data_IF_729319686314
#
_entry.id   IF_729319686314
#
_cell.length_a   1.000
_cell.length_b   1.000
_cell.length_c   1.000
_cell.angle_alpha   90.00
_cell.angle_beta   90.00
_cell.angle_gamma   90.00
#
_symmetry.space_group_name_H-M   'P 1'
#
loop_
_entity.id
_entity.type
_entity.pdbx_description
1 polymer ?
#
# COMPACT_ATOMS: atom_id res chain seq x y z
N UNK A 1 7.39 34.52 -17.42
CA UNK A 1 7.33 34.77 -16.06
C UNK A 1 8.39 34.75 -15.25
N UNK A 2 8.99 36.32 -14.75
CA UNK A 2 10.59 36.21 -14.69
C UNK A 2 10.28 36.64 -13.56
N UNK A 3 11.74 36.61 -12.97
CA UNK A 3 12.43 36.46 -11.16
C UNK A 3 11.69 37.76 -9.92
N UNK A 4 11.44 38.74 -10.98
CA UNK A 4 10.93 40.13 -10.40
C UNK A 4 9.07 40.09 -10.29
N UNK A 5 8.28 39.73 -10.82
CA UNK A 5 7.06 38.86 -10.93
C UNK A 5 7.15 37.76 -9.20
N UNK A 6 7.59 37.25 -9.50
CA UNK A 6 7.46 35.81 -8.76
C UNK A 6 7.46 36.73 -6.91
N UNK A 7 8.56 37.36 -6.46
CA UNK A 7 8.95 37.91 -5.72
C UNK A 7 7.54 39.49 -5.30
N UNK A 8 7.14 39.90 -6.42
CA UNK A 8 6.16 40.72 -6.23
C UNK A 8 4.97 40.29 -5.28
N UNK A 9 4.65 39.08 -5.62
CA UNK A 9 3.64 38.45 -5.22
C UNK A 9 4.09 37.71 -3.50
N UNK A 10 5.13 37.31 -3.64
CA UNK A 10 5.29 36.85 -1.93
C UNK A 10 5.48 38.04 -0.94
N UNK A 11 4.52 38.43 -0.47
CA UNK A 11 5.18 40.06 0.67
C UNK A 11 5.88 39.78 1.20
N UNK A 12 6.40 38.24 1.74
CA UNK A 12 7.69 38.25 2.97
C UNK A 12 8.87 37.19 1.91
N UNK A 13 10.00 37.53 1.80
CA UNK A 13 11.42 36.25 2.18
C UNK A 13 11.13 35.67 2.79
N UNK A 14 10.40 34.55 2.70
CA UNK A 14 11.17 33.69 3.75
C UNK A 14 12.44 32.96 3.47
N UNK A 15 13.54 33.72 4.56
CA UNK A 15 14.90 32.64 4.02
C UNK A 15 14.70 31.32 4.44
N UNK A 16 14.41 30.37 3.89
CA UNK A 16 14.50 29.01 4.08
C UNK A 16 16.13 28.78 4.41
N UNK A 17 16.30 28.59 6.51
CA UNK A 17 18.07 28.18 6.14
C UNK A 17 17.77 26.98 5.54
N UNK A 18 19.13 26.84 4.88
CA UNK A 18 19.69 25.75 4.19
C UNK A 18 19.77 24.23 4.82
N UNK A 19 19.99 24.57 5.82
CA UNK A 19 19.67 23.66 7.14
C UNK A 19 18.26 22.72 7.11
N UNK A 20 17.63 24.02 7.17
CA UNK A 20 16.10 23.56 7.47
C UNK A 20 15.52 22.85 5.88
N UNK A 21 16.29 23.19 5.05
CA UNK A 21 15.85 22.76 3.21
C UNK A 21 16.38 21.31 3.36
N UNK A 22 17.69 21.22 3.89
CA UNK A 22 18.53 19.97 3.76
C UNK A 22 17.81 19.16 4.63
N UNK A 23 17.69 18.97 5.58
CA UNK A 23 16.47 18.24 6.54
C UNK A 23 15.33 17.85 6.29
N UNK A 24 14.23 18.71 5.40
CA UNK A 24 13.52 18.47 4.73
C UNK A 24 13.70 17.32 3.50
N UNK A 25 14.42 17.59 2.90
CA UNK A 25 14.93 16.51 1.37
C UNK A 25 14.88 15.22 1.94
N UNK A 26 15.79 15.25 3.39
CA UNK A 26 16.21 13.95 3.86
C UNK A 26 14.91 13.20 4.30
N UNK A 27 14.59 13.77 4.86
CA UNK A 27 12.93 13.70 5.68
C UNK A 27 12.04 12.57 4.70
N UNK A 28 11.79 13.52 3.19
CA UNK A 28 11.18 13.34 1.70
C UNK A 28 12.01 11.99 1.42
N UNK A 29 13.01 11.95 1.24
CA UNK A 29 13.14 10.14 1.06
C UNK A 29 13.43 9.41 1.69
N UNK A 30 13.46 9.45 3.03
CA UNK A 30 12.92 8.36 4.14
C UNK A 30 11.14 8.27 3.66
N UNK A 31 10.66 9.25 3.54
CA UNK A 31 9.03 8.44 3.34
C UNK A 31 8.68 7.92 1.97
N UNK A 32 9.81 8.50 0.92
CA UNK A 32 9.74 7.93 -0.69
C UNK A 32 9.74 6.48 -0.57
N UNK A 33 10.89 6.50 -0.05
CA UNK A 33 11.44 4.64 0.19
C UNK A 33 10.16 3.89 0.78
N UNK A 34 9.83 4.33 1.57
CA UNK A 34 8.29 3.89 2.51
C UNK A 34 7.39 3.74 1.36
N UNK A 35 6.76 4.76 1.02
CA UNK A 35 5.27 4.68 -0.25
C UNK A 35 6.44 3.32 -1.10
N UNK A 36 7.06 3.80 -1.69
CA UNK A 36 7.79 3.07 -2.55
C UNK A 36 7.94 1.08 -2.43
N UNK A 37 8.22 0.78 -1.27
CA UNK A 37 8.19 -0.59 -0.66
C UNK A 37 6.48 -0.94 -0.48
N UNK A 38 6.08 -0.24 0.20
CA UNK A 38 4.34 -0.10 0.50
C UNK A 38 4.00 -0.48 -0.94
N UNK A 39 3.93 0.95 -1.79
CA UNK A 39 3.69 0.15 -2.97
C UNK A 39 3.73 -1.26 -4.00
N UNK A 40 5.31 -1.65 -3.51
CA UNK A 40 5.40 -2.94 -4.06
C UNK A 40 4.71 -3.68 -3.01
N UNK A 41 4.71 -3.75 -2.42
CA UNK A 41 4.15 -4.48 -1.56
C UNK A 41 3.08 -5.12 -1.42
N UNK A 42 2.07 -3.54 -1.29
CA UNK A 42 0.70 -3.94 -1.79
C UNK A 42 -0.12 -4.76 -3.18
N UNK A 43 0.75 -4.34 -4.32
CA UNK A 43 0.84 -4.80 -5.34
C UNK A 43 1.40 -6.28 -5.14
N UNK A 44 1.58 -7.00 -4.92
CA UNK A 44 2.05 -8.70 -4.16
C UNK A 44 1.09 -8.92 -3.41
N UNK A 45 0.54 -8.09 -2.42
CA UNK A 45 -0.33 -8.20 -1.54
C UNK A 45 -1.85 -8.58 -2.68
N UNK A 46 -1.76 -7.98 -3.76
CA UNK A 46 -3.24 -8.31 -4.49
C UNK A 46 -2.87 -9.91 -5.51
N UNK A 47 -1.80 -9.64 -5.92
CA UNK A 47 -1.35 -10.61 -6.49
C UNK A 47 -1.83 -11.98 -5.58
N UNK A 48 -1.44 -11.68 -4.42
CA UNK A 48 -1.63 -13.33 -3.78
C UNK A 48 -3.42 -13.60 -3.51
N UNK A 49 -4.10 -12.67 -3.44
CA UNK A 49 -5.26 -12.32 -3.18
C UNK A 49 -5.77 -13.01 -4.52
N UNK A 50 -5.44 -12.69 -6.02
CA UNK A 50 -6.30 -13.21 -6.95
C UNK A 50 -5.28 -14.99 -7.30
N UNK A 51 -4.16 -15.12 -7.01
CA UNK A 51 -4.11 -16.71 -6.83
C UNK A 51 -5.01 -17.26 -5.56
N UNK A 52 -4.95 -16.60 -4.80
CA UNK A 52 -5.49 -17.58 -3.70
C UNK A 52 -6.79 -17.81 -4.04
N UNK A 53 -7.48 -16.91 -4.14
CA UNK A 53 -9.10 -16.70 -4.91
C UNK A 53 -9.29 -17.86 -6.07
N UNK A 54 -8.37 -17.77 -6.96
CA UNK A 54 -8.29 -18.53 -8.33
C UNK A 54 -8.07 -20.00 -7.69
N UNK A 55 -7.30 -20.04 -6.70
CA UNK A 55 -6.78 -21.91 -6.70
C UNK A 55 -7.98 -22.47 -5.52
N UNK A 56 -8.39 -21.06 -4.87
CA UNK A 56 -9.67 -21.57 -3.90
C UNK A 56 -11.07 -22.44 -4.99
N UNK A 57 -11.20 -21.34 -6.20
CA UNK A 57 -12.44 -21.98 -7.10
C UNK A 57 -12.34 -23.02 -7.89
N UNK A 58 -10.53 -23.23 -8.30
CA UNK A 58 -10.31 -24.31 -9.17
C UNK A 58 -10.58 -26.07 -8.11
N UNK A 59 -10.42 -26.18 -7.03
CA UNK A 59 -10.63 -26.91 -6.39
C UNK A 59 -11.50 -27.56 -6.09
N UNK A 60 -12.28 -26.27 -5.70
CA UNK A 60 -14.07 -26.32 -5.55
C UNK A 60 -14.85 -26.86 -6.74
N UNK A 61 -14.73 -26.19 -7.64
CA UNK A 61 -15.25 -26.77 -9.23
C UNK A 61 -14.60 -28.41 -9.33
N UNK A 62 -13.22 -28.67 -8.89
CA UNK A 62 -12.93 -30.34 -9.03
C UNK A 62 -14.19 -31.08 -8.35
N UNK A 63 -14.12 -30.54 -6.82
CA UNK A 63 -15.01 -31.31 -5.67
C UNK A 63 -16.52 -31.51 -6.41
N UNK A 64 -17.07 -30.19 -7.20
CA UNK A 64 -18.43 -29.86 -7.37
C UNK A 64 -18.43 -31.27 -9.05
N UNK A 65 -17.36 -31.18 -9.92
CA UNK A 65 -17.48 -31.89 -10.54
C UNK A 65 -17.39 -33.42 -10.40
N UNK A 66 -16.59 -34.01 -9.35
CA UNK A 66 -16.65 -35.31 -8.85
C UNK A 66 -17.70 -35.81 -8.14
N UNK A 67 -18.40 -34.59 -8.18
CA UNK A 67 -19.40 -34.70 -6.68
C UNK A 67 -19.35 -35.05 -5.25
N UNK A 68 -18.17 -34.86 -5.08
CA UNK A 68 -17.76 -34.97 -3.51
C UNK A 68 -18.65 -33.86 -3.06
N UNK A 69 -19.06 -32.83 -3.03
CA UNK A 69 -19.77 -31.79 -2.38
C UNK A 69 -20.94 -30.93 -3.92
N UNK A 70 -21.59 -30.35 -2.96
CA UNK A 70 -22.61 -30.13 -4.15
C UNK A 70 -22.63 -28.63 -4.16
N UNK A 71 -23.47 -28.29 -5.44
CA UNK A 71 -22.74 -26.59 -6.32
C UNK A 71 -23.54 -25.59 -5.32
N UNK A 72 -24.24 -26.16 -4.32
CA UNK A 72 -24.69 -24.87 -2.37
C UNK A 72 -23.24 -25.13 -1.68
N UNK A 73 -22.98 -26.12 -0.88
CA UNK A 73 -22.04 -25.78 -0.82
C UNK A 73 -20.60 -25.85 -1.19
N UNK A 74 -20.59 -25.63 -2.54
CA UNK A 74 -19.25 -25.22 -2.97
C UNK A 74 -18.99 -23.65 -3.38
N UNK A 75 -20.53 -22.95 -3.45
CA UNK A 75 -20.65 -21.48 -3.48
C UNK A 75 -20.48 -20.82 -2.15
N UNK A 76 -21.39 -21.33 -1.11
CA UNK A 76 -20.96 -21.22 0.42
C UNK A 76 -19.84 -20.88 1.00
N UNK A 77 -19.12 -22.04 0.94
CA UNK A 77 -17.44 -22.10 0.75
C UNK A 77 -16.77 -21.16 -0.39
N UNK A 78 -17.11 -21.04 -1.33
CA UNK A 78 -16.21 -20.04 -2.24
C UNK A 78 -16.57 -18.33 -1.41
N UNK A 79 -18.07 -17.88 -1.39
CA UNK A 79 -18.33 -17.32 -0.65
C UNK A 79 -17.55 -16.83 0.87
N UNK A 80 -17.54 -17.52 1.93
CA UNK A 80 -16.82 -17.60 2.64
C UNK A 80 -15.17 -17.42 2.95
N UNK A 81 -14.45 -18.15 1.89
CA UNK A 81 -13.05 -18.26 1.41
C UNK A 81 -12.60 -17.06 1.62
N UNK A 82 -13.42 -16.39 -0.03
CA UNK A 82 -12.85 -14.92 -0.49
C UNK A 82 -13.11 -14.31 0.80
N UNK A 83 -13.54 -14.05 1.51
CA UNK A 83 -13.69 -13.21 2.44
C UNK A 83 -12.86 -13.10 3.73
N UNK A 84 -12.58 -14.20 4.10
CA UNK A 84 -11.39 -14.68 4.63
C UNK A 84 -10.10 -14.24 4.13
N UNK A 85 -9.92 -14.96 3.07
CA UNK A 85 -9.15 -14.39 1.91
C UNK A 85 -8.53 -12.83 2.17
N UNK A 86 -9.73 -12.26 1.70
CA UNK A 86 -10.05 -10.70 1.42
C UNK A 86 -9.22 -10.10 2.80
N UNK A 87 -9.91 -10.49 3.86
CA UNK A 87 -9.55 -10.17 5.74
C UNK A 87 -7.77 -10.18 6.01
N UNK A 88 -7.63 -11.72 5.53
CA UNK A 88 -5.76 -11.57 5.51
C UNK A 88 -5.38 -10.67 4.96
N UNK A 89 -5.88 -10.32 3.71
CA UNK A 89 -4.89 -9.42 2.55
C UNK A 89 -5.03 -8.36 2.95
N UNK A 90 -6.01 -7.74 3.22
CA UNK A 90 -5.77 -6.50 4.05
C UNK A 90 -5.67 -6.27 5.11
N UNK A 91 -5.51 -6.92 6.14
CA UNK A 91 -4.23 -6.77 7.55
C UNK A 91 -2.74 -6.90 7.00
N UNK A 92 -2.61 -7.31 5.73
CA UNK A 92 -0.92 -7.38 5.54
C UNK A 92 -0.60 -6.34 4.27
N UNK A 93 -2.23 -5.64 4.16
CA UNK A 93 -1.93 -4.17 3.69
C UNK A 93 -1.25 -3.25 3.91
N UNK A 94 -0.77 -2.14 3.61
CA UNK A 94 -0.17 -1.06 3.70
C UNK A 94 -1.14 -0.11 4.59
N UNK A 95 -0.86 0.61 5.51
CA UNK A 95 -2.26 1.56 6.25
C UNK A 95 -2.81 2.13 4.98
N UNK A 96 -2.04 3.42 4.29
CA UNK A 96 -2.93 3.97 2.87
C UNK A 96 -3.57 2.96 2.11
N UNK A 97 -2.86 1.74 1.72
CA UNK A 97 -3.57 0.75 0.94
C UNK A 97 -5.32 0.66 2.09
N UNK A 98 -5.39 0.48 2.49
CA UNK A 98 -6.27 -0.52 3.24
C UNK A 98 -7.35 -0.12 3.36
N UNK A 99 -6.41 1.89 3.98
CA UNK A 99 -8.09 2.55 3.86
C UNK A 99 -8.41 2.80 2.75
N UNK A 100 -7.96 2.81 1.36
CA UNK A 100 -8.38 2.93 0.07
C UNK A 100 -9.13 2.05 -0.24
N UNK A 101 -8.92 0.48 0.14
CA UNK A 101 -9.62 -1.11 -0.20
C UNK A 101 -10.86 -0.89 0.73
N UNK A 102 -10.73 -0.57 2.28
CA UNK A 102 -11.99 -0.40 2.79
C UNK A 102 -13.03 0.61 2.11
N UNK A 103 -12.70 1.76 1.90
CA UNK A 103 -13.66 2.71 1.19
C UNK A 103 -14.01 1.99 0.18
N UNK A 104 -13.53 1.73 -0.74
CA UNK A 104 -14.12 0.87 -1.91
C UNK A 104 -15.59 -0.18 -1.51
N UNK A 105 -14.76 -0.85 -0.52
CA UNK A 105 -15.80 -2.21 -0.11
C UNK A 105 -15.55 -2.50 1.39
N UNK A 106 -16.54 -1.98 2.32
CA UNK A 106 -16.13 -2.24 3.69
C UNK A 106 -16.84 -3.64 4.01
N UNK A 107 -17.77 -4.29 2.99
CA UNK A 107 -18.29 -5.31 3.70
C UNK A 107 -18.43 -6.22 2.46
N UNK A 108 -18.45 -7.77 1.75
CA UNK A 108 -19.03 -8.09 0.94
C UNK A 108 -20.65 -8.47 1.17
N UNK A 109 -21.19 -7.79 0.28
CA UNK A 109 -22.69 -8.40 0.53
C UNK A 109 -23.20 -9.81 0.36
N UNK A 110 -24.03 -9.79 1.22
CA UNK A 110 -24.38 -10.72 1.92
C UNK A 110 -24.69 -12.06 0.77
N UNK A 111 -24.43 -13.19 1.42
CA UNK A 111 -24.86 -14.49 -0.01
C UNK A 111 -25.85 -14.49 -1.02
N UNK A 112 -26.87 -14.14 0.14
CA UNK A 112 -28.83 -14.09 -0.30
C UNK A 112 -28.84 -12.95 -1.59
N UNK A 113 -28.29 -11.74 -0.85
CA UNK A 113 -28.22 -10.58 -2.05
C UNK A 113 -27.56 -11.09 -2.78
N UNK A 114 -26.01 -11.53 -3.03
CA UNK A 114 -25.55 -12.41 -4.42
C UNK A 114 -26.09 -13.27 -5.22
N UNK A 115 -27.00 -14.33 -4.28
CA UNK A 115 -27.85 -14.86 -5.21
C UNK A 115 -29.12 -14.26 -5.85
N UNK A 116 -29.71 -13.45 -5.21
CA UNK A 116 -30.97 -12.81 -5.71
C UNK A 116 -30.29 -12.06 -7.03
N UNK A 117 -29.01 -11.17 -7.00
CA UNK A 117 -28.67 -10.27 -8.26
C UNK A 117 -28.07 -11.12 -9.13
N UNK A 118 -27.68 -12.34 -8.95
CA UNK A 118 -27.12 -13.13 -10.05
C UNK A 118 -28.94 -14.12 -10.48
N UNK A 119 -29.71 -14.56 -10.26
CA UNK A 119 -30.93 -14.97 -10.46
C UNK A 119 -31.33 -13.88 -11.19
N UNK A 120 -31.56 -12.59 -10.67
CA UNK A 120 -32.43 -11.44 -11.37
C UNK A 120 -31.59 -11.63 -12.81
N UNK A 121 -30.17 -11.01 -12.48
CA UNK A 121 -29.48 -11.05 -14.04
C UNK A 121 -29.65 -12.52 -15.20
N UNK A 122 -30.10 -13.61 -14.71
CA UNK A 122 -29.83 -14.90 -15.37
C UNK A 122 -31.20 -14.98 -16.15
N UNK A 123 -32.39 -15.33 -15.03
CA UNK A 123 -33.49 -15.65 -15.39
C UNK A 123 -34.76 -14.95 -15.00
N UNK A 124 -34.44 -13.49 -14.31
CA UNK A 124 -35.50 -12.26 -14.25
C UNK A 124 -36.41 -12.43 -12.96
N UNK A 125 -35.88 -13.32 -12.46
CA UNK A 125 -36.45 -13.68 -11.17
C UNK A 125 -35.66 -13.94 -9.29
N UNK A 126 -36.35 -13.82 -8.17
CA UNK A 126 -35.53 -13.98 -7.30
C UNK A 126 -34.88 -15.48 -7.26
N UNK A 127 -33.82 -16.04 -6.12
CA UNK A 127 -33.57 -16.71 -6.09
C UNK A 127 -34.06 -17.91 -5.85
N UNK A 128 -35.35 -17.70 -4.43
CA UNK A 128 -36.33 -18.02 -3.95
C UNK A 128 -37.39 -18.80 -4.81
N UNK A 129 -37.89 -18.10 -6.18
CA UNK A 129 -38.55 -18.76 -7.40
C UNK A 129 -38.11 -19.53 -7.93
N UNK A 130 -36.81 -19.89 -7.82
CA UNK A 130 -36.27 -20.85 -9.47
C UNK A 130 -36.26 -21.95 -8.69
N UNK A 131 -36.46 -22.66 -9.19
CA UNK A 131 -36.51 -24.53 -9.49
C UNK A 131 -35.28 -24.85 -9.27
N UNK A 132 -34.62 -25.97 -8.64
CA UNK A 132 -33.93 -26.74 -8.41
C UNK A 132 -32.62 -26.87 -9.25
N UNK A 133 -33.21 -27.14 -10.50
CA UNK A 133 -31.78 -26.76 -11.59
C UNK A 133 -31.39 -25.67 -12.35
N UNK A 134 -32.68 -24.63 -11.67
CA UNK A 134 -31.88 -22.95 -11.75
C UNK A 134 -31.26 -22.56 -10.48
N UNK A 135 -31.38 -22.90 -9.55
CA UNK A 135 -30.94 -22.86 -8.47
C UNK A 135 -29.32 -23.55 -8.27
N UNK A 136 -28.83 -24.71 -8.89
CA UNK A 136 -28.12 -24.95 -8.89
C UNK A 136 -26.84 -24.47 -9.91
N UNK A 137 -27.44 -23.59 -10.82
CA UNK A 137 -26.93 -22.97 -11.85
C UNK A 137 -26.51 -21.32 -11.44
N UNK A 138 -27.05 -21.26 -10.55
CA UNK A 138 -26.81 -19.81 -9.73
C UNK A 138 -25.72 -20.05 -9.03
N UNK A 139 -25.54 -21.36 -8.33
CA UNK A 139 -24.62 -21.14 -7.34
C UNK A 139 -23.69 -21.54 -8.08
N UNK A 140 -23.30 -22.51 -9.26
CA UNK A 140 -22.34 -22.92 -9.86
C UNK A 140 -21.97 -20.74 -10.51
N UNK A 141 -22.96 -20.35 -10.78
CA UNK A 141 -21.72 -18.74 -11.18
C UNK A 141 -21.91 -18.12 -10.21
N UNK A 142 -22.24 -18.73 -8.77
CA UNK A 142 -21.18 -17.82 -7.56
C UNK A 142 -20.27 -18.41 -7.70
N UNK A 143 -19.63 -19.68 -7.78
CA UNK A 143 -18.57 -20.47 -7.56
C UNK A 143 -17.37 -19.88 -9.15
N UNK A 144 -17.71 -20.00 -10.25
CA UNK A 144 -17.29 -19.37 -11.43
C UNK A 144 -16.87 -17.79 -11.10
N UNK A 145 -17.48 -16.75 -10.38
CA UNK A 145 -17.22 -15.48 -10.41
C UNK A 145 -16.85 -14.78 -8.99
N UNK A 146 -17.14 -16.21 -8.15
CA UNK A 146 -15.63 -15.86 -6.87
C UNK A 146 -14.20 -15.37 -7.07
N UNK A 147 -13.92 -15.99 -8.19
CA UNK A 147 -12.57 -15.23 -8.30
C UNK A 147 -12.38 -14.54 -10.09
N UNK A 148 -13.20 -13.33 -9.85
CA UNK A 148 -13.62 -12.52 -11.43
C UNK A 148 -12.71 -11.33 -11.03
N UNK A 149 -11.68 -11.27 -11.49
CA UNK A 149 -10.76 -10.24 -11.68
C UNK A 149 -11.72 -9.01 -11.30
N UNK A 150 -10.57 -7.64 -10.92
CA UNK A 150 -11.63 -6.43 -10.62
C UNK A 150 -10.33 -5.87 -11.68
N UNK A 151 -10.71 -5.52 -12.79
CA UNK A 151 -9.46 -4.95 -13.91
C UNK A 151 -8.77 -3.76 -13.55
N UNK A 152 -9.81 -2.70 -13.10
CA UNK A 152 -9.87 -1.13 -12.46
C UNK A 152 -8.02 -1.70 -11.60
N UNK A 153 -8.81 -2.21 -10.76
CA UNK A 153 -7.86 -2.57 -9.23
C UNK A 153 -6.49 -3.38 -9.83
N UNK A 154 -6.87 -4.24 -10.60
CA UNK A 154 -5.45 -5.01 -11.32
C UNK A 154 -4.56 -3.69 -12.12
N UNK A 155 -4.89 -3.24 -12.74
CA UNK A 155 -4.13 -2.43 -13.60
C UNK A 155 -3.68 -1.38 -12.66
N UNK A 156 -4.31 -0.90 -11.87
CA UNK A 156 -3.95 0.31 -10.65
C UNK A 156 -2.44 -0.14 -9.77
N UNK A 157 -2.68 -1.64 -9.42
CA UNK A 157 -1.62 -1.80 -8.51
C UNK A 157 -0.47 -2.33 -9.34
N UNK A 158 -0.78 -2.77 -11.12
CA UNK A 158 0.78 -3.24 -11.78
C UNK A 158 1.40 -2.00 -11.98
N UNK A 159 0.49 -0.68 -11.96
CA UNK A 159 1.06 0.85 -12.02
C UNK A 159 1.65 1.19 -10.93
N UNK A 160 0.84 1.01 -9.91
CA UNK A 160 1.54 1.36 -8.58
C UNK A 160 2.91 0.40 -8.00
N UNK A 161 2.90 -0.54 -8.88
CA UNK A 161 4.20 -1.92 -8.59
C UNK A 161 5.66 -1.00 -9.45
N UNK A 162 5.13 -0.28 -10.49
CA UNK A 162 5.99 -0.22 -11.17
C UNK A 162 6.39 1.48 -10.95
N UNK A 163 5.57 2.45 -10.44
CA UNK A 163 5.92 3.54 -9.72
C UNK A 163 6.27 3.12 -8.65
N UNK A 164 6.69 2.32 -7.33
CA UNK A 164 7.43 1.88 -6.49
C UNK A 164 9.14 1.56 -6.71
N UNK A 165 8.80 1.14 -7.89
CA UNK A 165 10.24 0.35 -8.54
C UNK A 165 10.76 1.52 -8.69
N UNK A 166 10.47 2.04 -9.48
CA UNK A 166 10.50 3.76 -10.44
C UNK A 166 11.26 4.54 -9.43
N UNK A 167 10.40 4.76 -8.36
CA UNK A 167 10.72 5.56 -7.01
C UNK A 167 12.39 5.04 -6.60
N UNK A 168 11.90 3.81 -5.99
CA UNK A 168 13.07 3.42 -5.45
C UNK A 168 14.65 3.43 -6.64
N UNK A 169 14.45 3.53 -7.64
CA UNK A 169 15.56 3.70 -8.48
C UNK A 169 16.09 5.34 -8.88
N UNK A 170 15.02 5.93 -8.32
CA UNK A 170 15.35 7.99 -8.57
C UNK A 170 16.19 8.27 -7.06
N UNK A 171 15.53 7.26 -6.17
CA UNK A 171 16.17 7.70 -4.66
C UNK A 171 17.36 7.47 -4.65
N UNK A 172 17.68 5.77 -5.08
CA UNK A 172 18.89 5.75 -5.05
C UNK A 172 20.10 6.07 -5.78
N UNK A 173 19.48 6.71 -6.89
CA UNK A 173 20.42 7.64 -8.06
C UNK A 173 20.54 8.73 -7.26
N UNK A 174 19.62 9.74 -6.56
CA UNK A 174 19.54 11.07 -6.10
C UNK A 174 20.89 10.23 -4.43
N UNK A 175 21.06 9.26 -3.96
CA UNK A 175 21.92 9.21 -2.94
C UNK A 175 22.77 9.15 -2.95
N UNK A 176 23.59 8.28 -4.27
CA UNK A 176 24.27 7.98 -4.83
C UNK A 176 25.31 9.54 -5.55
N UNK A 177 24.15 10.39 -5.87
CA UNK A 177 24.62 11.88 -6.21
C UNK A 177 25.29 12.74 -4.96
N UNK A 178 24.43 12.78 -4.23
CA UNK A 178 25.00 13.53 -2.71
C UNK A 178 26.40 12.74 -2.47
N UNK A 179 25.99 10.86 -2.06
CA UNK A 179 27.49 10.86 -1.70
C UNK A 179 28.41 10.92 -2.63
N UNK A 180 28.73 11.13 -3.89
CA UNK A 180 29.86 11.31 -4.74
C UNK A 180 30.04 12.41 -4.78
N UNK A 181 29.32 13.34 -4.28
CA UNK A 181 29.83 15.20 -3.75
C UNK A 181 30.29 15.47 -2.62
N UNK A 182 29.73 14.77 -1.78
CA UNK A 182 30.18 14.75 -0.59
C UNK A 182 32.03 14.77 -0.41
N UNK A 183 32.24 15.41 1.02
CA UNK A 183 33.50 15.81 1.42
C UNK A 183 33.90 14.42 1.64
N UNK A 184 32.64 14.08 2.99
CA UNK A 184 33.23 12.81 3.40
C UNK A 184 32.34 11.77 3.06
N UNK A 185 32.84 11.45 1.98
CA UNK A 185 31.64 9.88 1.43
C UNK A 185 31.48 8.81 2.61
N UNK A 186 31.96 8.20 3.11
CA UNK A 186 31.73 7.51 4.23
C UNK A 186 30.98 7.97 5.05
N UNK A 187 31.05 9.24 5.85
CA UNK A 187 30.19 9.91 6.61
C UNK A 187 28.93 9.92 6.18
N UNK A 188 28.72 10.41 4.81
CA UNK A 188 27.52 11.14 3.82
C UNK A 188 26.76 9.25 4.06
N UNK A 189 27.30 8.35 3.69
CA UNK A 189 26.77 7.30 3.32
C UNK A 189 25.89 6.63 4.67
N UNK A 190 26.39 7.05 5.46
CA UNK A 190 26.17 6.40 7.15
C UNK A 190 25.09 7.29 7.04
N UNK A 191 24.95 8.62 7.14
CA UNK A 191 23.51 9.55 6.97
C UNK A 191 22.36 9.17 5.78
N UNK A 192 23.12 8.95 5.14
CA UNK A 192 21.51 8.34 4.40
C UNK A 192 21.33 7.10 4.45
N UNK A 193 21.81 6.34 5.21
CA UNK A 193 21.24 4.89 5.54
C UNK A 193 20.90 5.21 6.84
N UNK A 194 20.70 6.37 7.42
CA UNK A 194 20.04 5.94 8.70
C UNK A 194 18.94 6.84 8.16
N UNK A 195 18.88 8.03 7.60
CA UNK A 195 17.78 8.45 6.97
C UNK A 195 16.81 7.39 5.91
N UNK A 196 17.25 6.79 5.71
CA UNK A 196 15.98 5.41 4.78
C UNK A 196 16.04 4.78 5.77
N UNK A 197 16.76 4.17 7.06
CA UNK A 197 16.55 3.41 8.02
C UNK A 197 15.21 3.75 8.68
N UNK A 198 15.35 5.46 9.50
CA UNK A 198 14.47 6.15 10.09
C UNK A 198 12.92 6.23 9.29
N UNK A 199 13.10 6.33 8.04
CA UNK A 199 11.89 6.94 7.23
C UNK A 199 10.81 5.57 7.15
N UNK A 200 11.80 4.05 7.33
CA UNK A 200 11.20 3.03 7.58
C UNK A 200 10.47 2.61 8.63
N UNK A 201 11.26 3.10 10.13
CA UNK A 201 10.57 3.05 11.25
C UNK A 201 9.17 3.93 11.85
N UNK A 202 9.92 5.22 11.34
CA UNK A 202 9.36 6.19 11.76
C UNK A 202 7.70 6.25 11.38
N UNK A 203 7.82 6.23 9.86
CA UNK A 203 6.00 6.50 9.71
C UNK A 203 5.83 4.77 9.84
N UNK A 204 5.65 3.73 10.49
CA UNK A 204 4.77 2.61 11.19
C UNK A 204 4.53 3.02 12.44
N UNK A 205 5.06 3.89 13.11
CA UNK A 205 4.68 4.60 14.20
C UNK A 205 3.45 5.56 14.18
N UNK A 206 3.47 6.56 12.97
CA UNK A 206 2.51 7.09 12.47
C UNK A 206 1.58 6.87 11.98
N UNK A 207 1.54 5.73 11.49
CA UNK A 207 0.61 4.87 10.75
C UNK A 207 -0.66 4.37 12.07
N UNK A 208 -0.05 3.84 12.78
CA UNK A 208 -1.27 3.96 14.04
C UNK A 208 -1.70 4.58 14.51
N UNK A 209 -1.15 5.48 14.54
CA UNK A 209 -2.08 7.27 15.71
C UNK A 209 -2.75 7.82 14.05
N UNK A 210 -2.29 7.97 13.00
CA UNK A 210 -3.31 7.95 12.08
C UNK A 210 -4.93 7.06 11.87
N UNK A 211 -4.99 5.96 12.38
CA UNK A 211 -6.06 5.46 12.44
C UNK A 211 -7.35 5.78 13.83
N UNK A 212 -6.50 6.29 14.59
CA UNK A 212 -6.95 7.58 15.83
C UNK A 212 -7.61 8.45 15.37
N UNK A 213 -7.16 9.09 14.75
CA UNK A 213 -7.20 10.43 14.25
C UNK A 213 -8.32 10.56 12.96
N UNK A 214 -7.71 9.80 12.18
CA UNK A 214 -8.60 10.29 10.84
C UNK A 214 -9.66 9.06 10.74
N UNK A 215 -10.03 8.16 11.51
CA UNK A 215 -11.07 7.04 11.39
C UNK A 215 -10.88 6.36 10.21
N UNK A 216 -12.28 5.80 10.20
CA UNK A 216 -11.63 4.37 9.15
C UNK A 216 -12.15 4.30 7.63
N UNK A 217 -12.37 5.55 7.25
CA UNK A 217 -13.34 6.61 6.11
C UNK A 217 -12.35 6.94 5.54
N UNK A 218 -11.34 8.10 6.04
CA UNK A 218 -10.47 9.27 5.53
C UNK A 218 -9.16 8.57 4.77
N UNK A 219 -8.95 8.45 3.77
CA UNK A 219 -7.67 7.72 3.23
C UNK A 219 -6.36 8.94 3.12
N UNK A 220 -7.17 9.89 2.58
CA UNK A 220 -6.35 11.45 2.59
C UNK A 220 -5.45 11.57 4.07
N UNK A 221 -6.60 11.92 4.62
CA UNK A 221 -6.22 12.50 5.97
C UNK A 221 -5.12 11.16 6.46
N UNK A 222 -5.04 10.24 6.36
CA UNK A 222 -4.00 9.03 6.93
C UNK A 222 -2.87 9.06 6.17
N UNK A 223 -3.30 9.25 4.68
CA UNK A 223 -2.29 9.59 3.52
C UNK A 223 -1.69 10.75 4.22
N UNK A 224 -2.14 11.98 4.84
CA UNK A 224 -1.15 12.98 5.17
C UNK A 224 -0.30 13.38 6.30
N UNK A 225 -1.35 12.34 7.42
CA UNK A 225 -0.39 12.10 8.79
C UNK A 225 0.66 11.14 8.77
N UNK A 226 0.47 10.20 7.60
CA UNK A 226 2.02 9.31 7.56
C UNK A 226 2.93 10.36 6.32
N UNK A 227 2.65 11.26 5.75
CA UNK A 227 3.22 11.93 5.09
C UNK A 227 4.43 12.79 6.45
N UNK A 228 3.45 13.52 7.45
CA UNK A 228 3.72 14.70 8.06
C UNK A 228 4.43 13.73 9.10
N UNK A 229 4.07 12.54 9.73
CA UNK A 229 4.67 11.74 10.53
C UNK A 229 6.36 11.56 10.36
N UNK A 230 6.52 11.29 8.75
CA UNK A 230 7.48 10.59 8.14
C UNK A 230 8.57 11.75 7.95
N UNK A 231 8.00 12.99 7.76
CA UNK A 231 8.80 14.22 8.22
C UNK A 231 9.16 14.63 9.59
N UNK A 232 8.11 14.60 10.46
CA UNK A 232 8.59 14.74 11.81
C UNK A 232 10.06 13.58 12.51
N UNK A 233 9.68 12.25 11.66
CA UNK A 233 10.63 10.98 12.09
C UNK A 233 12.02 11.53 11.05
N UNK A 234 12.16 11.76 10.02
CA UNK A 234 13.06 12.00 9.25
C UNK A 234 14.20 13.24 10.01
N UNK A 235 13.36 14.24 10.47
CA UNK A 235 13.35 15.53 11.17
C UNK A 235 14.37 15.07 12.31
N UNK A 236 14.08 13.89 13.18
CA UNK A 236 14.45 13.80 14.86
C UNK A 236 15.73 12.87 14.02
N UNK A 237 15.31 11.95 13.19
CA UNK A 237 16.90 11.11 12.80
C UNK A 237 17.99 12.09 12.05
N UNK A 238 17.76 12.89 11.26
CA UNK A 238 18.87 14.09 10.91
C UNK A 238 19.39 14.69 11.90
N UNK A 239 18.62 15.00 12.97
CA UNK A 239 19.17 15.39 14.41
C UNK A 239 19.90 14.80 15.21
N UNK A 240 19.59 13.69 15.19
CA UNK A 240 20.73 12.66 16.08
C UNK A 240 21.80 12.11 15.12
N UNK A 241 21.84 12.32 13.71
CA UNK A 241 23.14 11.69 13.01
C UNK A 241 23.97 13.11 13.03
N UNK A 242 23.41 14.09 13.16
CA UNK A 242 23.98 15.53 13.59
C UNK A 242 24.39 15.70 15.39
N UNK A 243 23.92 15.26 15.97
CA UNK A 243 24.37 15.30 17.67
C UNK A 243 25.71 14.25 17.59
N UNK A 244 25.97 13.08 16.53
CA UNK A 244 27.00 12.66 16.50
C UNK A 244 28.06 12.55 15.92
N UNK A 245 28.06 14.01 15.07
CA UNK A 245 28.86 14.52 13.89
C UNK A 245 30.17 14.05 13.71
N UNK A 246 31.15 14.96 15.43
CA UNK A 246 32.00 14.76 15.46
C UNK A 246 32.84 13.41 15.63
N UNK A 247 32.00 12.59 17.14
CA UNK A 247 32.12 10.70 16.63
C UNK A 247 31.89 10.10 15.32
N UNK A 248 31.22 10.20 14.57
CA UNK A 248 31.32 9.75 13.16
C UNK A 248 32.69 10.16 12.23
N UNK A 249 32.83 11.71 12.26
CA UNK A 249 34.34 11.82 11.65
C UNK A 249 35.80 11.36 12.25
N UNK A 250 35.56 11.10 13.95
CA UNK A 250 36.42 10.31 14.43
C UNK A 250 36.36 8.64 14.01
N UNK A 251 35.34 7.93 14.03
CA UNK A 251 35.21 6.71 13.84
C UNK A 251 35.25 6.31 12.01
N UNK A 252 34.99 7.37 10.91
CA UNK A 252 35.34 7.29 9.94
C UNK A 252 36.81 7.13 9.78
N UNK A 253 38.36 8.01 10.29
CA UNK A 253 39.26 7.68 10.49
C UNK A 253 39.91 6.45 10.86
N UNK A 254 39.08 6.04 11.87
CA UNK A 254 39.73 4.92 12.32
C UNK A 254 39.44 3.93 11.39
N UNK A 255 39.84 3.49 9.98
CA UNK A 255 39.67 2.43 8.93
C UNK A 255 40.18 1.21 9.91
N UNK A 256 39.17 0.51 10.17
CA UNK A 256 39.07 -1.00 10.63
C UNK A 256 39.82 -1.59 9.16
N UNK A 257 41.04 -2.14 9.28
CA UNK A 257 41.45 -2.97 8.39
C UNK A 257 41.33 -4.53 8.48
#
# INVERSE_FOLDING_TARGET
>A
MDAPYRNYLARENHSVDAEVLERALESFEGVAVKFSSDFIEDARQRDNYNRNVKRVKAEVLKQVANGSISAKEGAEFCYEMRNKIMAETRARTSVAGRAIAEREKVISPALEKLLDEKSGRKFGKRFNELGPRQKSTVHYEIIESSARPNTKFNIRNKALRTIGKVLIVVTVAYVVYDVVNAQNKVKEVIKQGAVMAGGLSGTILAGSAASLVCGPGAPVCAVALLIGGGIAAGWVASEVVELFDDELEEFTRWQVK
#
